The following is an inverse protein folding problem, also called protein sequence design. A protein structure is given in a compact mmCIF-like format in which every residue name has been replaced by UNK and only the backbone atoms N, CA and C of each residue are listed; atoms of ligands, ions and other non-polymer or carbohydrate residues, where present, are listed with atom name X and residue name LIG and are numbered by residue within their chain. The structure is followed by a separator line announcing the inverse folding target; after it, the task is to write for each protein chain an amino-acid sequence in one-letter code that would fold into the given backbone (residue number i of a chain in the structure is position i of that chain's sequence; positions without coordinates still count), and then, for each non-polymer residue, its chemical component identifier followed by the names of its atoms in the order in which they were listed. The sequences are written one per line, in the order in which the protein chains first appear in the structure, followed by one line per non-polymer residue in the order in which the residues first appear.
data_IF_238786981392
#
_entry.id   IF_238786981392
#
_cell.length_a   1.000
_cell.length_b   1.000
_cell.length_c   1.000
_cell.angle_alpha   90.00
_cell.angle_beta   90.00
_cell.angle_gamma   90.00
#
_symmetry.space_group_name_H-M   'P 1'
#
loop_
_entity.id
_entity.type
_entity.pdbx_description
1 polymer ?
#
# COMPACT_ATOMS: atom_id res chain seq x y z
N UNK A 1 16.56 45.17 5.76
CA UNK A 1 15.94 43.56 6.27
C UNK A 1 16.65 42.83 4.62
N UNK A 2 16.74 41.68 4.58
CA UNK A 2 17.82 41.05 4.11
C UNK A 2 17.21 40.14 3.01
N UNK A 3 16.37 40.73 1.83
CA UNK A 3 15.74 40.21 0.87
C UNK A 3 16.14 38.72 0.03
N UNK A 4 17.48 38.45 0.26
CA UNK A 4 17.64 37.01 0.37
C UNK A 4 17.55 36.02 0.59
N UNK A 5 17.06 36.02 2.06
CA UNK A 5 17.30 35.31 3.26
C UNK A 5 15.46 34.90 3.00
N UNK A 6 14.33 35.65 2.63
CA UNK A 6 13.03 35.90 2.46
C UNK A 6 12.57 35.38 1.13
N UNK A 7 13.45 35.74 -0.14
CA UNK A 7 12.74 35.00 -1.28
C UNK A 7 13.79 33.29 -1.40
N UNK A 8 14.87 33.23 -0.15
CA UNK A 8 15.20 31.74 0.27
C UNK A 8 13.96 31.16 1.22
N UNK A 9 13.22 31.93 2.31
CA UNK A 9 12.40 31.44 2.93
C UNK A 9 11.46 30.68 2.01
N UNK A 10 10.68 31.52 1.31
CA UNK A 10 9.48 31.30 0.44
C UNK A 10 9.52 29.95 -0.19
N UNK A 11 10.97 29.98 -0.84
CA UNK A 11 11.43 28.59 -1.79
C UNK A 11 11.21 27.83 -0.89
N UNK A 12 11.43 27.72 0.38
CA UNK A 12 11.27 26.21 1.18
C UNK A 12 9.79 26.59 1.70
N UNK A 13 9.51 27.36 1.93
CA UNK A 13 7.94 27.37 2.41
C UNK A 13 7.30 26.47 1.20
N UNK A 14 7.18 27.07 -0.21
CA UNK A 14 6.29 26.30 -1.45
C UNK A 14 6.90 24.88 -1.91
N UNK A 15 8.23 24.54 -1.56
CA UNK A 15 8.72 22.79 -1.19
C UNK A 15 8.10 21.86 -0.59
N UNK A 16 8.40 22.74 1.12
CA UNK A 16 7.45 21.88 1.87
C UNK A 16 5.82 22.08 1.94
N UNK A 17 5.27 22.82 1.26
CA UNK A 17 3.48 22.83 0.99
C UNK A 17 3.82 21.69 0.17
N UNK A 18 4.34 21.42 -1.20
CA UNK A 18 4.14 20.76 -2.33
C UNK A 18 4.46 19.35 -1.43
N UNK A 19 5.69 19.35 -0.38
CA UNK A 19 6.01 17.75 -0.11
C UNK A 19 5.18 17.69 0.59
N UNK A 20 4.32 17.96 1.76
CA UNK A 20 3.10 17.69 2.13
C UNK A 20 2.16 16.90 2.07
N UNK A 21 1.41 17.72 0.50
CA UNK A 21 0.29 17.21 -0.32
C UNK A 21 0.74 16.21 -0.74
N UNK A 22 2.08 15.89 -1.27
CA UNK A 22 2.73 14.46 -1.24
C UNK A 22 2.81 13.21 -0.74
N UNK A 23 2.90 13.73 0.68
CA UNK A 23 2.81 12.95 1.68
C UNK A 23 1.65 11.92 2.02
N UNK A 24 0.57 13.00 1.55
CA UNK A 24 -1.02 13.09 2.37
C UNK A 24 -1.50 12.23 1.16
N UNK A 25 -0.83 12.25 -0.07
CA UNK A 25 -1.52 11.41 -1.47
C UNK A 25 -0.82 10.14 -1.25
N UNK A 26 0.61 9.94 -1.09
CA UNK A 26 1.44 8.76 -0.18
C UNK A 26 0.34 7.82 0.70
N UNK A 27 0.34 8.58 1.82
CA UNK A 27 -0.42 8.36 2.90
C UNK A 27 -2.08 7.31 2.69
N UNK A 28 -2.60 8.27 1.66
CA UNK A 28 -3.70 7.27 1.31
C UNK A 28 -3.40 6.19 0.35
N UNK A 29 -2.46 6.05 -0.74
CA UNK A 29 -2.64 5.24 -1.43
C UNK A 29 -2.05 4.20 -1.03
N UNK A 30 -1.12 4.31 -0.07
CA UNK A 30 -0.70 3.26 0.80
C UNK A 30 -1.41 2.27 1.64
N UNK A 31 -2.50 3.39 2.32
CA UNK A 31 -4.09 2.55 2.73
C UNK A 31 -4.62 2.15 2.26
N UNK A 32 -5.16 2.66 0.62
CA UNK A 32 -6.09 2.50 -0.14
C UNK A 32 -4.76 0.38 -0.56
N UNK A 33 -4.11 0.80 -0.91
CA UNK A 33 -3.32 -0.83 -1.36
C UNK A 33 -3.38 -1.79 -0.35
N UNK A 34 -3.16 -1.11 0.67
CA UNK A 34 -3.96 -2.23 2.25
C UNK A 34 -4.61 -2.94 2.30
N UNK A 35 -5.70 -1.84 1.75
CA UNK A 35 -7.31 -2.84 1.81
C UNK A 35 -7.44 -3.68 0.58
N UNK A 36 -6.96 -2.91 -0.77
CA UNK A 36 -6.78 -3.79 -2.14
C UNK A 36 -6.20 -5.06 -1.89
N UNK A 37 -5.15 -5.32 -1.42
CA UNK A 37 -4.02 -6.49 -0.80
C UNK A 37 -4.72 -7.20 0.21
N UNK A 38 -5.55 -6.63 1.35
CA UNK A 38 -6.21 -7.78 2.15
C UNK A 38 -7.64 -8.08 1.52
N UNK A 39 -8.47 -7.81 0.39
CA UNK A 39 -9.31 -8.25 -0.31
C UNK A 39 -8.78 -9.10 -1.37
N UNK A 40 -8.15 -9.23 -1.90
CA UNK A 40 -6.95 -10.19 -2.90
C UNK A 40 -6.29 -11.47 -1.93
N UNK A 41 -6.08 -11.04 -0.95
CA UNK A 41 -5.63 -12.02 -0.14
C UNK A 41 -6.85 -12.71 0.47
N UNK A 42 -8.03 -12.16 0.85
CA UNK A 42 -9.71 -13.29 1.15
C UNK A 42 -10.08 -13.59 -0.42
N UNK A 43 -9.78 -13.01 -1.52
CA UNK A 43 -10.06 -13.89 -2.27
C UNK A 43 -9.44 -15.04 -2.93
N UNK A 44 -8.34 -15.09 -2.64
CA UNK A 44 -6.86 -16.00 -3.28
C UNK A 44 -7.11 -17.16 -1.75
N UNK A 45 -7.81 -16.99 -0.84
CA UNK A 45 -8.22 -18.11 0.47
C UNK A 45 -9.41 -18.80 -0.19
N UNK A 46 -10.42 -17.85 -0.90
CA UNK A 46 -11.82 -18.88 -1.27
C UNK A 46 -11.27 -19.28 -2.44
N UNK A 47 -10.35 -18.80 -3.36
CA UNK A 47 -10.14 -20.10 -4.62
C UNK A 47 -9.86 -21.24 -3.83
N UNK A 48 -8.97 -20.89 -2.50
CA UNK A 48 -7.93 -22.39 -2.88
C UNK A 48 -8.96 -23.40 -1.73
N UNK A 49 -10.14 -23.08 -0.69
CA UNK A 49 -10.52 -23.30 0.20
C UNK A 49 -12.10 -24.15 -1.40
N UNK A 50 -12.31 -23.80 -2.34
CA UNK A 50 -12.94 -23.83 -3.60
C UNK A 50 -12.01 -25.07 -4.65
N UNK A 51 -10.53 -25.57 -3.95
CA UNK A 51 -10.05 -26.57 -4.51
C UNK A 51 -9.16 -26.09 -6.20
N UNK A 52 -8.93 -24.90 -5.94
CA UNK A 52 -8.20 -23.97 -6.86
C UNK A 52 -6.79 -24.30 -6.72
N UNK A 53 -5.85 -24.79 -6.98
CA UNK A 53 -4.48 -24.73 -6.90
C UNK A 53 -4.14 -23.86 -6.89
N UNK A 54 -2.58 -23.59 -5.69
CA UNK A 54 -1.83 -22.03 -5.64
C UNK A 54 -1.39 -21.90 -6.85
N UNK A 55 -0.74 -22.30 -7.75
CA UNK A 55 -0.74 -22.39 -9.10
C UNK A 55 -1.18 -21.88 -10.28
N UNK A 56 -2.77 -22.66 -9.96
CA UNK A 56 -3.71 -21.63 -10.73
C UNK A 56 -4.39 -20.60 -10.95
N UNK A 57 -4.57 -20.21 -9.29
CA UNK A 57 -4.68 -19.34 -9.17
C UNK A 57 -4.21 -18.21 -9.34
N UNK A 58 -2.64 -18.45 -8.95
CA UNK A 58 -1.65 -17.65 -10.03
C UNK A 58 -1.98 -17.22 -11.30
N UNK A 59 -2.09 -18.08 -11.64
CA UNK A 59 -2.32 -18.00 -13.67
C UNK A 59 -3.82 -17.77 -13.73
N UNK A 60 -4.73 -17.47 -13.00
CA UNK A 60 -5.66 -16.77 -13.43
C UNK A 60 -5.83 -15.82 -12.82
N UNK A 61 -5.23 -14.89 -11.85
CA UNK A 61 -4.91 -13.45 -11.63
C UNK A 61 -3.83 -13.05 -12.28
N UNK A 62 -2.83 -13.80 -13.15
CA UNK A 62 -1.80 -13.32 -13.47
C UNK A 62 -0.53 -12.73 -12.45
N UNK A 63 -0.40 -13.58 -11.39
CA UNK A 63 0.08 -13.31 -9.94
C UNK A 63 1.35 -14.23 -10.16
N UNK A 64 2.99 -14.41 -9.52
CA UNK A 64 3.43 -14.76 -9.11
C UNK A 64 3.32 -15.80 -8.16
N UNK A 65 3.47 -17.26 -8.01
CA UNK A 65 2.80 -18.07 -7.40
C UNK A 65 3.77 -18.21 -5.57
N UNK A 66 4.65 -17.62 -5.69
CA UNK A 66 5.47 -16.83 -4.50
C UNK A 66 4.70 -15.72 -3.77
N UNK A 67 3.87 -15.07 -4.87
CA UNK A 67 3.11 -13.90 -4.38
C UNK A 67 1.46 -14.64 -3.75
N UNK A 68 1.05 -15.51 -4.23
CA UNK A 68 0.11 -16.05 -3.78
C UNK A 68 0.09 -17.02 -2.43
N UNK A 69 1.28 -17.23 -2.13
CA UNK A 69 1.88 -18.12 -0.89
C UNK A 69 2.23 -16.62 0.31
N UNK A 70 2.40 -15.52 -0.16
CA UNK A 70 2.81 -14.74 0.39
C UNK A 70 1.50 -14.11 0.86
N UNK A 71 -0.06 -13.63 -0.13
CA UNK A 71 -0.99 -12.80 0.31
C UNK A 71 -1.92 -13.94 1.05
N UNK A 72 -1.89 -15.20 1.03
CA UNK A 72 -2.14 -16.25 1.72
C UNK A 72 -1.95 -16.26 3.41
N UNK A 73 -0.72 -16.05 3.88
CA UNK A 73 -0.24 -16.76 5.20
C UNK A 73 -0.54 -15.26 5.89
N UNK A 74 -0.53 -14.00 5.19
CA UNK A 74 -0.38 -12.36 5.50
C UNK A 74 -1.29 -12.00 6.62
N UNK A 75 -2.97 -12.67 6.57
CA UNK A 75 -3.86 -12.54 7.47
C UNK A 75 -4.13 -13.32 8.88
N UNK A 76 -2.81 -13.76 9.38
CA UNK A 76 -2.69 -14.30 10.47
C UNK A 76 -2.05 -13.20 11.85
N UNK A 77 -1.61 -12.16 11.39
CA UNK A 77 -1.17 -11.09 12.34
C UNK A 77 -2.21 -9.87 11.93
N UNK A 78 -3.23 -10.14 13.65
CA UNK A 78 -3.97 -8.89 13.89
C UNK A 78 -2.87 -7.53 14.03
N UNK A 79 -3.79 -6.65 12.92
CA UNK A 79 -3.09 -5.33 12.92
C UNK A 79 -3.27 -4.80 14.64
N UNK A 80 -1.84 -5.17 15.51
CA UNK A 80 -1.94 -4.56 16.44
C UNK A 80 -2.96 -3.04 16.85
N UNK A 81 -3.72 -2.76 17.44
CA UNK A 81 -4.74 -1.56 17.73
C UNK A 81 -3.71 -0.92 18.65
N UNK A 82 -3.02 -0.01 17.60
CA UNK A 82 -2.02 1.42 18.21
C UNK A 82 -3.33 1.95 19.11
N UNK A 83 -3.35 2.04 20.62
CA UNK A 83 -4.24 3.26 21.21
C UNK A 83 -3.92 4.73 20.69
#
# INVERSE_FOLDING_TARGET
MDAARDEHDRRVEEATAEALVALEARSEAEQALAVATAALGETLRTLLAEDVSAERAAALLELDPAEVRRLTKTTDRPAAAAK
#
